data_IF_347198720474
#
_entry.id   IF_347198720474
#
_cell.length_a   1.000
_cell.length_b   1.000
_cell.length_c   1.000
_cell.angle_alpha   90.00
_cell.angle_beta   90.00
_cell.angle_gamma   90.00
#
_symmetry.space_group_name_H-M   'P 1'
#
loop_
_entity.id
_entity.type
_entity.pdbx_description
1 polymer ?
#
# COMPACT_ATOMS: atom_id res chain seq x y z
N UNK A 1 -11.33 -1.97 15.49
CA UNK A 1 -11.33 -2.54 13.48
C UNK A 1 -9.75 -2.63 13.71
N UNK A 2 -9.64 -3.77 12.52
CA UNK A 2 -8.14 -4.00 12.57
C UNK A 2 -8.07 -3.77 10.36
N UNK A 3 -6.91 -2.55 10.47
CA UNK A 3 -6.24 -2.06 9.38
C UNK A 3 -4.75 -3.02 9.01
N UNK A 4 -4.41 -3.67 8.02
CA UNK A 4 -3.49 -4.52 7.61
C UNK A 4 -3.04 -3.92 6.54
N UNK A 5 -1.65 -2.85 6.15
CA UNK A 5 -0.65 -2.57 5.22
C UNK A 5 0.65 -3.57 5.17
N UNK A 6 0.75 -3.88 3.60
CA UNK A 6 1.79 -4.52 3.09
C UNK A 6 2.53 -4.12 1.50
N UNK A 7 3.14 -3.86 1.02
CA UNK A 7 3.84 -3.90 0.00
C UNK A 7 3.62 -5.63 0.24
N UNK A 8 3.18 -6.44 -0.85
CA UNK A 8 3.34 -7.47 -1.63
C UNK A 8 4.11 -8.01 -2.61
N UNK A 9 5.09 -7.59 -2.82
CA UNK A 9 6.24 -7.90 -3.60
C UNK A 9 6.08 -8.53 -5.25
N UNK A 10 4.71 -8.25 -5.39
CA UNK A 10 4.02 -9.11 -6.57
C UNK A 10 3.79 -10.63 -6.11
N UNK A 11 3.77 -10.49 -5.18
CA UNK A 11 3.33 -11.90 -4.47
C UNK A 11 4.16 -12.87 -4.64
N UNK A 12 5.61 -12.45 -4.46
CA UNK A 12 6.71 -13.29 -4.46
C UNK A 12 6.96 -14.55 -3.59
N UNK A 13 6.36 -14.25 -2.21
CA UNK A 13 6.40 -15.34 -1.21
C UNK A 13 5.04 -15.70 -1.00
N UNK A 14 3.86 -16.29 -2.28
CA UNK A 14 2.85 -16.41 -2.23
C UNK A 14 2.50 -17.48 -1.21
N UNK A 15 3.18 -18.35 -0.98
CA UNK A 15 2.55 -19.29 -0.15
C UNK A 15 2.83 -19.40 1.62
N UNK A 16 3.90 -18.16 1.76
CA UNK A 16 3.41 -17.77 3.39
C UNK A 16 2.31 -16.16 3.51
N UNK A 17 2.55 -15.75 2.44
CA UNK A 17 1.43 -14.42 1.90
C UNK A 17 -0.20 -14.63 2.06
N UNK A 18 -0.60 -15.62 1.48
CA UNK A 18 -1.66 -16.10 1.79
C UNK A 18 -2.23 -16.83 2.97
N UNK A 19 -1.64 -17.33 3.69
CA UNK A 19 -1.86 -17.73 4.80
C UNK A 19 -1.99 -16.94 6.08
N UNK A 20 -1.28 -16.25 6.12
CA UNK A 20 -0.97 -14.86 6.53
C UNK A 20 -2.23 -14.12 6.46
N UNK A 21 -2.29 -13.84 5.48
CA UNK A 21 -3.24 -12.66 4.51
C UNK A 21 -4.78 -13.39 5.43
N UNK A 22 -5.39 -14.50 5.30
CA UNK A 22 -6.18 -15.55 5.59
C UNK A 22 -6.48 -15.31 7.31
N UNK A 23 -5.57 -15.98 8.18
CA UNK A 23 -5.04 -15.92 9.39
C UNK A 23 -5.45 -14.55 9.99
N UNK A 24 -4.63 -13.64 9.79
CA UNK A 24 -4.86 -12.17 10.39
C UNK A 24 -6.65 -11.69 10.44
N UNK A 25 -7.09 -12.09 9.10
CA UNK A 25 -8.56 -11.59 8.81
C UNK A 25 -9.05 -10.20 8.87
N UNK A 26 -8.21 -9.49 8.31
CA UNK A 26 -8.47 -8.14 8.65
C UNK A 26 -9.55 -7.54 8.14
N UNK A 27 -9.76 -6.12 8.81
CA UNK A 27 -11.18 -5.11 8.05
C UNK A 27 -10.97 -4.81 7.23
N UNK A 28 -9.77 -4.13 7.05
CA UNK A 28 -9.44 -3.65 5.56
C UNK A 28 -7.77 -3.57 5.28
N UNK A 29 -7.61 -3.93 4.02
CA UNK A 29 -6.01 -4.88 3.44
C UNK A 29 -5.83 -3.33 2.51
N UNK A 30 -4.68 -3.16 2.74
CA UNK A 30 -4.14 -2.11 2.10
C UNK A 30 -2.70 -2.65 1.22
N UNK A 31 -2.81 -3.14 0.05
CA UNK A 31 -1.68 -3.84 -0.76
C UNK A 31 -0.93 -2.77 -1.45
N UNK A 32 0.01 -3.00 -1.49
CA UNK A 32 1.40 -2.26 -2.56
C UNK A 32 1.96 -3.43 -3.46
N UNK A 33 2.23 -3.06 -4.72
CA UNK A 33 3.21 -3.72 -5.40
C UNK A 33 2.19 -5.27 -5.99
N UNK A 34 0.94 -4.88 -6.10
CA UNK A 34 -0.41 -5.92 -6.36
C UNK A 34 -0.33 -5.87 -7.99
N UNK A 35 0.01 -7.20 -8.74
CA UNK A 35 -0.30 -7.20 -10.12
C UNK A 35 -1.85 -7.91 -10.36
N UNK A 36 -1.96 -7.90 -11.92
CA UNK A 36 -3.27 -8.13 -11.76
C UNK A 36 -2.73 -8.29 -13.83
N UNK A 37 -2.95 -10.04 -14.15
CA UNK A 37 -3.06 -10.04 -15.32
C UNK A 37 -4.13 -10.73 -15.97
N UNK A 38 -4.91 -10.13 -16.32
CA UNK A 38 -6.88 -11.16 -16.42
C UNK A 38 -5.96 -12.54 -17.66
N UNK A 39 -5.13 -12.49 -18.52
CA UNK A 39 -5.27 -13.47 -19.87
C UNK A 39 -3.98 -14.34 -19.36
N UNK A 40 -3.39 -14.51 -18.19
CA UNK A 40 -2.59 -15.04 -17.66
C UNK A 40 -2.86 -16.58 -17.61
N UNK A 41 -2.51 -17.69 -18.04
CA UNK A 41 -2.93 -19.07 -17.95
C UNK A 41 -1.74 -19.54 -16.73
N UNK A 42 -0.78 -18.92 -16.92
CA UNK A 42 0.06 -19.81 -15.63
C UNK A 42 0.10 -18.96 -14.24
N UNK A 43 -0.16 -19.43 -12.89
CA UNK A 43 0.33 -18.83 -11.70
C UNK A 43 1.56 -17.80 -11.82
N UNK A 44 2.39 -18.14 -12.35
CA UNK A 44 3.96 -17.19 -12.34
C UNK A 44 4.15 -16.55 -13.41
N UNK A 45 4.68 -15.15 -13.62
CA UNK A 45 5.38 -14.54 -14.77
C UNK A 45 6.82 -13.90 -14.08
N UNK A 46 7.61 -13.45 -15.08
CA UNK A 46 8.95 -13.10 -14.80
C UNK A 46 8.49 -11.22 -15.47
N UNK A 47 8.94 -10.96 -14.08
CA UNK A 47 9.02 -9.46 -14.71
C UNK A 47 10.67 -8.91 -14.88
N UNK A 48 10.49 -8.45 -16.39
CA UNK A 48 11.85 -8.34 -16.84
C UNK A 48 12.23 -6.83 -16.95
N UNK A 49 13.05 -5.80 -15.96
CA UNK A 49 13.57 -4.59 -16.34
C UNK A 49 14.91 -3.92 -15.93
N UNK A 50 15.16 -3.78 -16.88
CA UNK A 50 17.06 -3.36 -17.28
C UNK A 50 17.18 -4.72 -17.27
N UNK A 51 17.99 -4.45 -15.73
CA UNK A 51 19.13 -5.84 -15.24
C UNK A 51 18.27 -6.83 -14.00
N UNK A 52 17.02 -6.43 -13.88
CA UNK A 52 16.32 -7.21 -12.96
C UNK A 52 15.00 -8.19 -13.57
N UNK A 53 15.26 -9.52 -13.02
CA UNK A 53 14.23 -10.21 -13.40
C UNK A 53 13.63 -10.94 -12.21
N UNK A 54 12.69 -10.75 -11.68
CA UNK A 54 11.41 -11.15 -10.69
C UNK A 54 10.88 -11.92 -10.98
N UNK A 55 10.54 -13.14 -10.34
CA UNK A 55 9.15 -13.67 -10.43
C UNK A 55 8.18 -13.29 -9.68
N UNK A 56 6.91 -13.26 -10.43
CA UNK A 56 5.65 -12.39 -9.93
C UNK A 56 4.45 -13.56 -10.01
N UNK A 57 3.51 -13.18 -8.77
CA UNK A 57 2.19 -13.89 -9.47
C UNK A 57 1.34 -13.41 -10.37
N UNK A 58 0.94 -13.77 -11.34
CA UNK A 58 -0.02 -13.44 -12.57
C UNK A 58 -0.74 -12.56 -12.38
N UNK A 59 -1.98 -12.88 -11.49
CA UNK A 59 -3.14 -12.17 -10.64
C UNK A 59 -3.21 -12.25 -8.96
N UNK A 60 -1.93 -11.76 -8.76
CA UNK A 60 -2.27 -11.66 -7.09
C UNK A 60 -3.73 -10.89 -6.22
N UNK A 61 -3.66 -9.81 -7.32
CA UNK A 61 -5.78 -8.74 -7.01
C UNK A 61 -6.54 -10.19 -6.82
N UNK A 62 -6.49 -11.02 -7.82
CA UNK A 62 -7.97 -12.09 -7.78
C UNK A 62 -7.86 -13.02 -7.07
N UNK A 63 -6.35 -13.56 -6.81
CA UNK A 63 -6.06 -14.63 -5.61
C UNK A 63 -6.86 -13.95 -4.02
N UNK A 64 -6.10 -12.93 -3.69
CA UNK A 64 -6.21 -12.02 -2.60
C UNK A 64 -7.84 -11.44 -2.40
N UNK A 65 -8.83 -11.25 -3.37
CA UNK A 65 -10.00 -11.00 -3.60
C UNK A 65 -10.77 -12.35 -3.19
N UNK A 66 -10.32 -13.71 -3.79
CA UNK A 66 -10.91 -14.81 -3.53
C UNK A 66 -10.47 -14.61 -1.91
N UNK A 67 -9.75 -14.41 -1.18
CA UNK A 67 -9.53 -15.25 0.59
C UNK A 67 -11.02 -13.99 0.76
N UNK A 68 -10.92 -12.88 0.53
CA UNK A 68 -11.85 -12.22 0.71
C UNK A 68 -13.17 -12.11 0.44
N UNK A 69 -14.19 -13.21 0.72
CA UNK A 69 -15.32 -13.25 -0.02
C UNK A 69 -16.07 -12.33 0.54
N UNK A 70 -15.77 -11.59 1.76
CA UNK A 70 -16.90 -11.12 2.89
C UNK A 70 -16.43 -9.18 2.46
N UNK A 71 -15.26 -8.48 1.58
CA UNK A 71 -14.86 -7.80 1.82
C UNK A 71 -15.42 -7.02 -0.09
N UNK A 72 -15.59 -5.67 0.11
CA UNK A 72 -15.09 -5.38 -1.44
C UNK A 72 -14.15 -4.73 -2.42
N UNK A 73 -13.52 -5.06 -3.39
CA UNK A 73 -12.16 -5.16 -3.56
C UNK A 73 -12.22 -3.90 -4.31
N UNK A 74 -10.48 -3.21 -4.29
CA UNK A 74 -10.52 -2.57 -5.34
C UNK A 74 -9.18 -2.80 -5.82
N UNK A 75 -9.11 -2.24 -7.86
CA UNK A 75 -7.79 -2.22 -7.90
C UNK A 75 -7.39 -1.13 -8.33
N UNK A 76 -6.38 -0.37 -8.10
CA UNK A 76 -6.00 1.08 -8.48
C UNK A 76 -4.64 0.40 -9.25
N UNK A 77 -4.41 0.53 -10.85
CA UNK A 77 -3.27 0.79 -10.88
C UNK A 77 -2.51 2.12 -11.58
N UNK A 78 -1.17 1.47 -11.16
CA UNK A 78 -0.08 2.81 -11.21
C UNK A 78 0.39 2.94 -13.04
N UNK A 79 0.07 1.67 -13.60
CA UNK A 79 1.06 1.20 -15.16
C UNK A 79 0.66 0.03 -15.22
N UNK A 80 0.85 -0.17 -16.08
CA UNK A 80 0.65 -1.18 -17.25
C UNK A 80 2.06 -1.02 -18.14
N UNK A 81 2.44 -2.93 -18.06
CA UNK A 81 3.52 -3.25 -18.87
C UNK A 81 3.95 -4.68 -19.14
N UNK A 82 5.08 -5.11 -19.09
CA UNK A 82 5.21 -6.26 -19.79
C UNK A 82 5.80 -7.61 -18.89
N UNK A 83 5.10 -8.65 -18.58
CA UNK A 83 5.31 -10.00 -17.74
C UNK A 83 5.35 -10.71 -18.60
N UNK A 84 6.49 -12.08 -18.68
CA UNK A 84 6.89 -13.20 -19.00
C UNK A 84 6.43 -14.14 -18.76
N UNK A 85 5.60 -15.29 -19.90
CA UNK A 85 5.77 -16.45 -19.72
C UNK A 85 6.49 -17.40 -20.67
N UNK A 86 7.82 -17.55 -19.96
CA UNK A 86 9.03 -18.17 -20.80
C UNK A 86 9.52 -16.64 -22.04
N UNK A 87 9.07 -16.94 -23.24
CA UNK A 87 9.31 -15.96 -24.56
C UNK A 87 7.91 -14.95 -24.68
N UNK A 88 7.25 -15.44 -23.90
CA UNK A 88 5.17 -14.88 -24.46
C UNK A 88 5.34 -13.68 -23.77
N UNK A 89 5.21 -12.56 -24.01
CA UNK A 89 4.65 -11.28 -23.42
C UNK A 89 3.42 -11.08 -22.82
N UNK A 90 3.07 -10.87 -22.08
CA UNK A 90 1.57 -10.42 -21.23
C UNK A 90 1.39 -9.31 -20.82
N UNK A 91 0.58 -8.95 -21.22
CA UNK A 91 0.68 -7.27 -20.34
C UNK A 91 -0.32 -7.20 -19.30
N UNK A 92 0.45 -6.57 -18.30
CA UNK A 92 0.14 -6.93 -16.58
C UNK A 92 0.23 -5.40 -16.44
N UNK A 93 -1.23 -5.08 -15.37
CA UNK A 93 -1.42 -3.98 -14.70
C UNK A 93 -0.39 -4.32 -13.24
N UNK A 94 -0.03 -3.57 -12.42
CA UNK A 94 0.69 -3.01 -11.31
C UNK A 94 0.40 -1.85 -10.76
N UNK A 95 -0.48 -2.26 -8.97
CA UNK A 95 -0.43 -1.04 -8.32
C UNK A 95 -0.93 -1.43 -7.07
N UNK A 96 -1.87 -0.43 -6.83
CA UNK A 96 -2.69 -0.66 -5.29
C UNK A 96 -3.54 -1.88 -5.64
N UNK A 97 -4.03 -2.29 -4.50
CA UNK A 97 -5.33 -2.96 -3.59
C UNK A 97 -5.73 -2.86 -2.32
N UNK A 98 -7.04 -2.08 -2.29
CA UNK A 98 -7.66 -2.01 -1.34
C UNK A 98 -9.04 -3.10 -0.86
N UNK A 99 -8.83 -3.70 -0.01
CA UNK A 99 -9.95 -5.06 0.24
C UNK A 99 -10.70 -4.24 1.53
N UNK A 100 -12.17 -4.11 1.71
CA UNK A 100 -13.26 -3.39 2.38
C UNK A 100 -13.87 -4.13 3.26
N UNK A 101 -14.34 -4.75 4.27
CA UNK A 101 -15.09 -6.03 4.61
C UNK A 101 -16.45 -5.38 4.66
N UNK A 102 -17.29 -5.73 3.96
CA UNK A 102 -18.90 -5.16 4.06
C UNK A 102 -19.95 -5.00 4.70
N UNK A 103 -19.55 -4.82 6.45
CA UNK A 103 -19.53 -4.77 7.45
C UNK A 103 -19.78 -3.14 7.23
N UNK A 104 -18.46 -2.21 7.30
CA UNK A 104 -18.43 -1.13 6.99
C UNK A 104 -19.11 -0.44 5.35
N UNK A 105 -19.82 -0.05 5.57
CA UNK A 105 -20.51 0.99 4.06
C UNK A 105 -19.47 2.09 4.07
N UNK A 106 -19.07 2.04 2.51
CA UNK A 106 -18.11 2.98 1.89
C UNK A 106 -18.89 4.20 1.67
N UNK A 107 -19.07 5.06 2.55
CA UNK A 107 -19.51 6.64 2.26
C UNK A 107 -18.48 7.89 1.23
N UNK A 108 -17.54 7.04 0.99
CA UNK A 108 -16.90 8.53 -0.09
C UNK A 108 -15.44 7.65 -0.55
N UNK A 109 -15.06 7.86 -1.41
CA UNK A 109 -14.36 7.29 -2.29
C UNK A 109 -13.20 8.08 -3.34
N UNK A 110 -12.26 7.91 -3.29
CA UNK A 110 -11.22 9.11 -4.11
C UNK A 110 -9.72 7.87 -4.64
N UNK A 111 -9.25 8.12 -6.16
CA UNK A 111 -8.14 7.53 -6.45
C UNK A 111 -7.84 8.71 -7.31
N UNK A 112 -6.27 9.34 -7.03
CA UNK A 112 -5.75 10.22 -7.96
C UNK A 112 -4.31 9.89 -8.03
N UNK A 113 -3.30 10.01 -8.71
CA UNK A 113 -1.94 10.77 -8.72
C UNK A 113 -1.66 11.14 -8.35
N UNK A 114 -0.23 10.44 -7.39
CA UNK A 114 0.17 11.39 -6.18
C UNK A 114 1.33 11.73 -7.09
N UNK A 115 2.16 11.06 -8.13
CA UNK A 115 2.95 11.36 -9.27
C UNK A 115 2.58 10.67 -10.07
N UNK A 116 3.45 11.58 -11.21
CA UNK A 116 2.94 11.11 -12.64
C UNK A 116 1.81 11.05 -13.28
N UNK A 117 0.73 10.38 -14.25
CA UNK A 117 -0.15 9.67 -14.61
C UNK A 117 0.11 7.85 -14.67
N UNK A 118 -1.28 7.61 -15.16
CA UNK A 118 -0.85 6.21 -15.82
C UNK A 118 -0.15 5.92 -16.69
N UNK A 119 0.60 5.19 -16.76
CA UNK A 119 1.21 4.68 -17.54
C UNK A 119 0.89 3.25 -18.46
N UNK A 120 0.11 3.62 -19.95
CA UNK A 120 -0.49 1.93 -20.38
C UNK A 120 0.50 1.14 -20.78
N UNK A 121 1.73 1.48 -20.82
CA UNK A 121 2.56 0.79 -21.86
C UNK A 121 4.29 0.97 -21.01
N UNK A 122 4.81 -0.31 -20.92
CA UNK A 122 6.37 -0.01 -20.66
C UNK A 122 6.52 0.37 -19.26
N UNK A 123 5.31 0.28 -18.14
CA UNK A 123 5.82 0.36 -16.61
C UNK A 123 5.74 2.38 -16.30
N UNK A 124 5.91 3.21 -17.54
CA UNK A 124 6.54 4.51 -17.53
C UNK A 124 7.59 5.01 -17.31
N UNK A 125 7.82 6.32 -17.44
CA UNK A 125 9.46 6.56 -17.17
C UNK A 125 9.68 6.67 -15.54
N UNK A 126 11.11 6.68 -15.08
CA UNK A 126 11.26 6.72 -14.36
C UNK A 126 11.60 8.43 -13.81
N UNK A 127 11.06 8.67 -12.20
CA UNK A 127 10.12 8.20 -11.14
C UNK A 127 9.29 7.53 -11.79
N UNK A 128 8.79 6.25 -11.59
CA UNK A 128 7.78 5.69 -12.00
C UNK A 128 6.86 6.08 -11.67
N UNK A 129 4.91 6.70 -12.09
CA UNK A 129 4.27 6.76 -11.44
C UNK A 129 3.15 6.37 -10.30
N UNK A 130 2.79 6.76 -9.62
CA UNK A 130 2.14 6.57 -8.30
C UNK A 130 0.98 7.24 -8.01
N UNK A 131 0.27 6.40 -7.51
CA UNK A 131 -1.44 6.93 -7.19
C UNK A 131 -1.50 6.59 -5.59
N UNK A 132 -2.58 6.91 -5.17
CA UNK A 132 -2.97 6.94 -4.02
C UNK A 132 -4.54 6.57 -4.09
N UNK A 133 -4.90 5.67 -2.91
CA UNK A 133 -6.62 5.28 -2.65
C UNK A 133 -7.08 5.77 -1.44
N UNK A 134 -8.39 6.60 -1.35
CA UNK A 134 -8.79 7.13 -0.09
C UNK A 134 -10.01 6.47 -0.47
N UNK A 135 -9.97 6.18 1.05
CA UNK A 135 -11.44 5.80 1.28
C UNK A 135 -12.43 6.22 2.55
N UNK A 136 -13.75 6.27 2.55
CA UNK A 136 -14.50 6.78 3.71
C UNK A 136 -15.04 5.85 3.83
N UNK A 137 -15.49 5.41 5.02
CA UNK A 137 -16.15 4.28 5.87
C UNK A 137 -17.04 4.69 7.02
N UNK A 138 -18.12 4.02 7.23
CA UNK A 138 -18.91 4.36 8.75
C UNK A 138 -19.21 2.88 9.27
N UNK A 139 -18.64 3.29 10.43
CA UNK A 139 -18.65 2.45 11.46
C UNK A 139 -19.76 2.11 12.17
N UNK A 140 -20.93 1.76 12.24
CA UNK A 140 -22.18 1.22 12.77
C UNK A 140 -22.04 1.46 14.31
N UNK A 141 -20.84 0.61 14.52
CA UNK A 141 -21.15 0.42 16.39
C UNK A 141 -20.55 1.62 17.19
N UNK A 142 -19.27 2.10 16.12
CA UNK A 142 -19.00 3.46 16.63
C UNK A 142 -19.67 4.97 16.40
N UNK A 143 -20.32 4.35 15.73
CA UNK A 143 -21.52 5.09 15.20
C UNK A 143 -20.41 6.79 14.04
N UNK A 144 -19.26 6.23 13.90
CA UNK A 144 -18.06 7.05 13.36
C UNK A 144 -17.81 6.67 11.94
N UNK A 145 -17.46 8.08 11.48
CA UNK A 145 -16.87 7.61 10.34
C UNK A 145 -15.24 7.83 10.07
N UNK A 146 -14.58 6.61 9.46
CA UNK A 146 -12.99 6.94 9.31
C UNK A 146 -12.66 6.81 7.73
N UNK A 147 -11.76 7.90 7.71
CA UNK A 147 -10.90 7.98 6.47
C UNK A 147 -10.04 6.73 6.17
N UNK A 148 -9.44 6.29 5.63
CA UNK A 148 -8.46 5.61 5.02
C UNK A 148 -7.63 6.08 3.68
N UNK A 149 -6.50 6.27 4.10
CA UNK A 149 -5.69 7.17 2.81
C UNK A 149 -4.57 5.94 3.08
N UNK A 150 -4.35 5.32 1.58
CA UNK A 150 -3.11 4.22 0.96
C UNK A 150 -2.55 4.72 -0.04
N UNK A 151 -0.79 4.63 0.25
CA UNK A 151 -0.77 5.29 -1.25
C UNK A 151 0.70 3.91 -1.23
N UNK A 152 1.32 4.17 -2.46
CA UNK A 152 2.92 3.91 -2.46
C UNK A 152 3.62 4.76 -2.88
N UNK A 153 4.77 5.01 -2.37
CA UNK A 153 5.35 6.52 -2.84
C UNK A 153 6.68 6.11 -3.67
N UNK A 154 7.30 7.38 -4.01
CA UNK A 154 8.09 7.06 -5.10
C UNK A 154 9.29 6.66 -4.31
N UNK A 155 9.57 5.57 -5.16
CA UNK A 155 11.50 5.00 -5.41
C UNK A 155 11.82 5.91 -5.92
N UNK A 156 13.18 6.25 -5.82
CA UNK A 156 14.20 6.84 -6.54
C UNK A 156 15.49 6.32 -6.12
N UNK A 157 16.48 5.79 -7.45
CA UNK A 157 17.63 5.39 -7.63
C UNK A 157 18.72 6.29 -6.24
N UNK A 158 18.68 7.31 -6.55
CA UNK A 158 19.35 7.88 -5.46
C UNK A 158 19.55 7.98 -4.13
N UNK A 159 18.43 7.42 -3.54
CA UNK A 159 18.53 7.03 -1.86
C UNK A 159 16.61 7.33 -1.95
N UNK A 160 16.60 7.53 0.13
CA UNK A 160 15.22 8.07 0.50
C UNK A 160 15.14 9.24 1.16
N UNK A 161 15.77 10.11 0.58
CA UNK A 161 15.87 12.03 0.77
C UNK A 161 14.84 12.30 0.23
N UNK A 162 14.35 13.40 0.71
CA UNK A 162 13.36 14.46 0.16
C UNK A 162 13.81 14.86 -1.40
N UNK A 163 13.44 14.84 -2.15
CA UNK A 163 13.49 15.38 -3.26
C UNK A 163 11.91 16.09 -3.76
N UNK A 164 12.23 17.14 -4.51
CA UNK A 164 11.27 18.21 -5.08
C UNK A 164 10.00 16.97 -5.52
N UNK A 165 10.27 15.85 -6.09
CA UNK A 165 9.08 15.12 -6.56
C UNK A 165 8.08 14.21 -4.94
N UNK A 166 9.06 13.78 -4.15
CA UNK A 166 8.95 13.49 -3.14
C UNK A 166 7.90 14.47 -2.43
N UNK A 167 8.52 15.66 -2.36
CA UNK A 167 7.43 16.98 -1.59
C UNK A 167 6.17 17.44 -2.52
N UNK A 168 6.43 17.08 -3.44
CA UNK A 168 5.30 17.14 -4.31
C UNK A 168 4.25 16.32 -4.53
N UNK A 169 4.76 15.10 -4.15
CA UNK A 169 3.72 13.50 -3.81
C UNK A 169 3.34 13.62 -2.41
N UNK A 170 3.69 14.19 -1.52
CA UNK A 170 3.30 14.60 -0.13
C UNK A 170 2.30 15.45 0.06
N UNK A 171 2.28 16.54 -0.68
CA UNK A 171 1.84 17.57 -0.88
C UNK A 171 0.00 17.03 -1.88
N UNK A 172 0.20 16.59 -3.26
CA UNK A 172 -1.04 15.78 -3.39
C UNK A 172 -1.94 14.75 -2.67
N UNK A 173 -0.66 14.19 -2.22
CA UNK A 173 -1.54 12.94 -1.38
C UNK A 173 -2.21 13.51 -0.01
N UNK A 174 -1.51 14.69 0.58
CA UNK A 174 -2.26 15.46 1.78
C UNK A 174 -3.70 16.38 1.38
N UNK A 175 -3.60 17.01 -0.60
CA UNK A 175 -4.82 17.35 -0.65
C UNK A 175 -5.74 16.30 -1.03
N UNK A 176 -5.69 15.10 -1.32
CA UNK A 176 -6.38 13.81 -1.54
C UNK A 176 -7.19 13.49 -0.55
N UNK A 177 -6.35 13.53 0.69
CA UNK A 177 -6.68 13.38 1.90
C UNK A 177 -8.12 14.25 2.33
N UNK A 178 -7.51 15.88 2.46
CA UNK A 178 -8.53 16.59 2.69
C UNK A 178 -9.30 16.98 1.60
N UNK A 179 -9.54 16.58 0.79
CA UNK A 179 -10.64 16.84 -0.05
C UNK A 179 -11.33 15.17 -0.09
N UNK A 180 -11.20 14.06 0.56
CA UNK A 180 -12.11 13.32 0.95
C UNK A 180 -12.35 13.04 2.05
N UNK A 181 -11.88 13.39 3.41
CA UNK A 181 -12.42 13.17 4.52
C UNK A 181 -13.41 14.21 5.09
N UNK A 182 -14.31 14.03 5.95
CA UNK A 182 -15.18 14.40 6.78
C UNK A 182 -14.58 15.28 7.53
N UNK A 183 -15.12 16.57 8.16
CA UNK A 183 -14.69 16.75 9.84
C UNK A 183 -15.20 15.70 10.54
N UNK A 184 -14.49 15.98 11.59
CA UNK A 184 -14.15 14.69 12.51
C UNK A 184 -14.04 13.47 12.38
N UNK A 185 -13.69 12.76 11.58
CA UNK A 185 -13.13 11.75 10.72
C UNK A 185 -12.12 11.39 11.58
N UNK A 186 -12.10 9.65 11.95
CA UNK A 186 -10.93 9.04 11.94
C UNK A 186 -10.18 8.90 11.08
N UNK A 187 -9.11 9.48 11.28
CA UNK A 187 -7.91 8.93 9.86
C UNK A 187 -6.96 8.59 9.98
N UNK A 188 -6.51 7.36 8.96
CA UNK A 188 -5.17 6.39 9.10
C UNK A 188 -4.54 6.30 7.80
N UNK A 189 -3.73 7.27 7.84
CA UNK A 189 -2.81 6.83 6.62
C UNK A 189 -2.15 6.02 6.47
N UNK A 190 -1.45 5.31 5.24
CA UNK A 190 -0.81 3.77 5.53
C UNK A 190 -0.02 3.44 3.97
N UNK A 191 0.82 2.92 3.78
CA UNK A 191 1.89 2.62 2.58
C UNK A 191 3.33 2.37 2.89
N UNK A 192 3.72 1.95 1.75
CA UNK A 192 5.00 1.77 1.56
C UNK A 192 5.27 3.39 1.05
N UNK A 193 6.14 4.58 2.22
CA UNK A 193 5.82 5.69 1.27
C UNK A 193 7.65 5.88 0.69
N UNK A 194 8.30 4.91 0.74
CA UNK A 194 9.86 5.24 0.07
C UNK A 194 10.68 6.06 0.33
N UNK A 195 10.52 6.71 1.76
CA UNK A 195 10.97 8.00 2.45
C UNK A 195 11.68 7.45 4.08
N UNK A 196 13.02 8.32 4.29
CA UNK A 196 13.34 8.17 5.71
C UNK A 196 12.30 9.28 6.61
N UNK A 197 12.67 8.56 7.56
CA UNK A 197 12.06 9.13 8.96
C UNK A 197 12.17 10.86 9.43
N UNK A 198 13.26 11.64 9.07
CA UNK A 198 13.56 12.94 8.71
C UNK A 198 12.99 13.77 7.53
N UNK A 199 11.88 12.69 6.96
CA UNK A 199 11.60 13.50 4.95
C UNK A 199 10.54 14.31 5.93
N UNK A 200 10.29 15.69 5.16
CA UNK A 200 9.41 16.42 5.06
C UNK A 200 8.05 15.96 4.78
N UNK A 201 7.61 14.55 4.27
CA UNK A 201 6.19 14.26 4.35
C UNK A 201 5.97 14.09 5.61
N UNK A 202 6.35 13.60 6.47
CA UNK A 202 6.05 13.93 7.80
C UNK A 202 5.31 14.96 8.47
N UNK A 203 6.09 15.77 8.29
CA UNK A 203 5.81 17.48 8.33
C UNK A 203 4.47 17.68 7.52
N UNK A 204 4.25 17.37 6.24
CA UNK A 204 2.99 17.80 5.48
C UNK A 204 2.04 17.20 6.17
N UNK A 205 2.15 15.64 6.48
CA UNK A 205 0.88 14.80 6.82
C UNK A 205 0.67 15.04 8.48
N UNK A 206 1.67 15.81 9.24
CA UNK A 206 1.12 16.08 10.85
C UNK A 206 0.84 17.41 10.73
N UNK A 207 0.41 18.15 9.43
CA UNK A 207 -0.34 19.27 9.03
C UNK A 207 -2.14 19.05 9.06
N UNK A 208 -2.17 17.65 8.95
CA UNK A 208 -3.54 16.80 8.84
C UNK A 208 -3.72 16.51 10.26
N UNK A 209 -2.62 16.71 12.04
CA UNK A 209 -3.36 15.94 12.57
C UNK A 209 -2.66 14.99 12.71
N UNK A 210 -2.05 14.30 11.69
CA UNK A 210 -1.11 12.92 11.39
C UNK A 210 -0.29 12.59 12.50
N UNK A 211 -0.03 11.24 13.14
CA UNK A 211 1.17 10.72 13.67
C UNK A 211 1.30 9.50 13.52
N UNK A 212 2.69 9.60 13.41
CA UNK A 212 3.36 8.14 12.41
C UNK A 212 3.60 7.41 13.65
N UNK A 213 2.93 6.15 13.59
CA UNK A 213 3.29 4.69 14.51
C UNK A 213 4.17 3.92 14.85
N UNK A 214 4.87 4.33 13.74
CA UNK A 214 6.27 3.38 13.56
C UNK A 214 7.45 4.26 14.24
N UNK A 215 8.08 5.23 13.72
CA UNK A 215 8.97 5.55 14.64
C UNK A 215 8.68 6.42 15.99
N UNK A 216 7.41 7.03 16.35
CA UNK A 216 7.10 7.09 17.66
C UNK A 216 6.91 6.04 18.34
N UNK A 217 6.81 4.62 17.96
CA UNK A 217 6.44 3.65 18.74
C UNK A 217 8.24 2.65 18.82
N UNK A 218 9.24 3.07 18.24
CA UNK A 218 10.51 3.24 18.78
C UNK A 218 10.91 1.74 17.16
N UNK A 219 10.14 1.47 16.55
CA UNK A 219 10.29 0.32 15.45
C UNK A 219 11.88 1.29 14.67
N UNK A 220 12.92 0.38 14.44
CA UNK A 220 13.61 0.93 13.59
C UNK A 220 14.18 0.51 12.33
N UNK A 221 12.93 -0.63 11.84
CA UNK A 221 13.24 -0.91 10.39
C UNK A 221 11.79 -1.54 9.90
N UNK A 222 11.22 -1.04 8.62
CA UNK A 222 9.80 -2.03 8.25
C UNK A 222 9.97 -3.06 7.31
N UNK A 223 11.79 -3.29 7.16
CA UNK A 223 12.02 -4.41 5.90
C UNK A 223 12.69 -5.97 6.61
N UNK A 224 12.10 -7.28 6.12
CA UNK A 224 12.44 -8.28 6.60
C UNK A 224 14.08 -8.56 6.19
N UNK A 225 14.42 -9.80 6.42
CA UNK A 225 16.03 -10.35 6.45
C UNK A 225 15.90 -10.68 4.85
N UNK A 226 15.35 -10.48 4.18
CA UNK A 226 15.26 -10.58 2.42
C UNK A 226 15.15 -9.18 1.43
N UNK A 227 15.09 -7.92 2.51
CA UNK A 227 15.75 -7.06 1.93
C UNK A 227 17.35 -6.62 2.64
N UNK A 228 18.03 -6.86 1.94
CA UNK A 228 19.31 -7.42 2.23
C UNK A 228 20.32 -5.68 2.09
N UNK A 229 19.55 -4.50 1.42
CA UNK A 229 20.05 -3.11 1.36
C UNK A 229 19.84 -2.23 3.23
N UNK A 230 20.37 -1.21 3.11
CA UNK A 230 20.15 0.09 3.89
C UNK A 230 20.40 1.00 2.81
N UNK A 231 18.72 1.74 3.65
CA UNK A 231 18.25 2.42 5.24
C UNK A 231 16.80 1.36 4.60
N UNK A 232 16.39 0.96 6.00
CA UNK A 232 15.59 0.21 6.02
C UNK A 232 14.22 0.25 6.12
N UNK A 233 13.63 1.56 6.31
CA UNK A 233 12.68 1.99 6.10
C UNK A 233 11.80 2.49 5.52
N UNK A 234 10.49 1.68 5.09
CA UNK A 234 9.69 2.00 3.32
C UNK A 234 8.45 2.27 3.83
N UNK A 235 7.62 1.80 4.73
CA UNK A 235 6.41 1.77 5.45
C UNK A 235 6.02 2.41 6.55
N UNK A 236 4.79 3.30 6.30
CA UNK A 236 4.40 3.43 7.58
C UNK A 236 3.08 3.58 7.34
N UNK A 237 2.47 3.96 9.24
CA UNK A 237 1.43 3.92 9.39
C UNK A 237 0.82 5.40 9.99
N UNK A 238 0.60 6.25 10.08
CA UNK A 238 -0.06 7.40 10.68
C UNK A 238 -1.18 7.76 11.18
N UNK A 239 -1.88 8.13 12.07
CA UNK A 239 -3.61 8.10 12.47
C UNK A 239 -3.24 9.39 13.07
N UNK A 240 -4.70 9.98 13.49
CA UNK A 240 -5.20 11.37 13.88
C UNK A 240 -5.32 11.23 15.40
N UNK A 241 -5.03 11.86 15.67
CA UNK A 241 -5.88 12.10 17.47
C UNK A 241 -6.66 11.72 18.19
N UNK A 242 -7.72 10.89 16.82
CA UNK A 242 -9.09 10.80 18.04
C UNK A 242 -9.41 9.26 17.69
N UNK A 243 -8.15 8.76 17.04
CA UNK A 243 -8.18 7.01 16.58
C UNK A 243 -7.55 6.31 17.95
N UNK A 244 -8.12 5.79 18.71
CA UNK A 244 -8.11 5.10 19.96
C UNK A 244 -7.49 3.92 19.46
N UNK A 245 -5.80 4.08 19.19
CA UNK A 245 -5.12 2.24 18.91
C UNK A 245 -4.94 1.71 20.09
N UNK A 246 -5.00 0.72 20.13
CA UNK A 246 -5.71 -0.32 20.94
C UNK A 246 -3.56 -1.20 20.78
N UNK A 247 -3.84 -1.85 19.81
CA UNK A 247 -2.49 -2.13 19.41
C UNK A 247 -1.95 -2.02 17.95
N UNK A 248 -0.43 -2.05 17.53
CA UNK A 248 0.30 -1.54 16.62
C UNK A 248 1.22 -2.68 16.88
N UNK A 249 1.63 -3.23 15.46
CA UNK A 249 2.71 -3.69 15.43
C UNK A 249 2.98 -3.41 13.81
N UNK A 250 4.88 -4.00 13.35
CA UNK A 250 5.55 -3.94 12.71
C UNK A 250 6.02 -5.29 12.31
N UNK A 251 5.47 -6.21 12.20
CA UNK A 251 5.20 -7.70 12.32
C UNK A 251 6.53 -8.33 11.92
N UNK A 252 6.70 -8.67 12.39
CA UNK A 252 8.51 -9.43 12.11
C UNK A 252 8.26 -10.61 11.24
N UNK A 253 7.73 -11.31 12.15
CA UNK A 253 7.39 -12.99 11.49
C UNK A 253 5.99 -13.09 11.65
N UNK A 254 5.20 -14.34 10.41
CA UNK A 254 6.31 -14.65 9.42
C UNK A 254 6.70 -13.70 8.43
N UNK A 255 7.79 -14.03 8.05
CA UNK A 255 8.13 -13.15 6.74
C UNK A 255 7.68 -13.45 5.28
N UNK A 256 6.41 -12.37 4.99
CA UNK A 256 5.46 -12.76 3.93
C UNK A 256 6.05 -11.95 2.77
N UNK A 257 7.04 -10.97 3.08
CA UNK A 257 7.52 -10.26 1.78
C UNK A 257 9.12 -9.63 2.34
N UNK A 258 9.68 -8.91 1.37
CA UNK A 258 11.06 -8.13 1.64
C UNK A 258 10.49 -6.84 2.50
N UNK A 259 9.02 -6.54 2.57
CA UNK A 259 8.45 -5.76 3.67
C UNK A 259 8.02 -6.17 4.78
N UNK A 260 7.50 -5.55 6.14
CA UNK A 260 6.71 -5.93 7.11
C UNK A 260 5.59 -5.96 7.17
N UNK A 261 4.42 -6.49 7.19
CA UNK A 261 2.95 -6.00 7.60
C UNK A 261 2.99 -4.85 8.31
N UNK A 262 2.32 -3.78 8.28
CA UNK A 262 1.76 -2.93 9.31
C UNK A 262 0.55 -3.16 9.81
N UNK A 263 0.27 -3.47 11.03
CA UNK A 263 -1.17 -3.79 11.46
C UNK A 263 -1.72 -3.15 12.69
N UNK A 264 -2.63 -2.67 12.89
CA UNK A 264 -3.31 -1.97 13.50
C UNK A 264 -4.51 -2.16 13.93
N UNK A 265 -4.76 -2.75 15.15
CA UNK A 265 -6.09 -2.90 16.04
C UNK A 265 -6.49 -1.57 16.67
N UNK A 266 -8.20 -0.60 16.36
CA UNK A 266 -8.33 0.73 17.38
C UNK A 266 -9.75 0.30 16.90
N UNK A 267 -10.27 1.32 17.90
CA UNK A 267 -11.67 1.49 18.74
C UNK A 267 -12.30 2.76 17.75
#
# INVERSE_FOLDING_TARGET
MRILSLNAWGGRLHDRLIPYLKEADPDIVCLQEVTRTPNAETDWLIYRDDNVELLQRADLFREVAGLFPAHQAFFCPAARGDLFDGERRLASEWGLATFIRRAYPIIGQAQAFVHGEFAPSGWGEHPRSRNAHVVRIFDYAAAQAITIAHMHGLRDPAGKDDTPARLAQAARFADLIDRSRGAGDQLVACGDFNVLPPSATFKTLANLGLTDLVTTRGYTDTRTSLYEKTPRFADYMLVSANVNVRDFDVVREPEVSDHRPLVLDFA
#
